data_IF_109552671296
#
_entry.id   IF_109552671296
#
_cell.length_a   1.000
_cell.length_b   1.000
_cell.length_c   1.000
_cell.angle_alpha   90.00
_cell.angle_beta   90.00
_cell.angle_gamma   90.00
#
_symmetry.space_group_name_H-M   'P 1'
#
loop_
_entity.id
_entity.type
_entity.pdbx_description
1 polymer ?
#
# COMPACT_ATOMS: atom_id res chain seq x y z
N UNK A 1 5.37 51.40 9.27
CA UNK A 1 5.50 52.69 9.68
C UNK A 1 5.47 52.95 8.33
N UNK A 2 4.98 52.49 7.15
CA UNK A 2 4.73 53.27 5.74
C UNK A 2 3.31 53.52 4.89
N UNK A 3 2.54 52.21 5.45
CA UNK A 3 1.01 52.76 5.47
C UNK A 3 0.47 53.73 5.79
N UNK A 4 0.76 54.56 6.28
CA UNK A 4 -0.08 55.06 7.47
C UNK A 4 0.42 56.97 7.28
N UNK A 5 1.45 56.70 6.17
CA UNK A 5 2.10 58.34 5.91
C UNK A 5 1.01 59.34 5.11
N UNK A 6 0.99 60.51 5.47
CA UNK A 6 -0.51 61.19 4.65
C UNK A 6 0.86 62.03 3.21
N UNK A 7 -0.22 61.90 2.23
CA UNK A 7 -0.10 61.74 0.97
C UNK A 7 1.00 63.21 0.71
N UNK A 8 2.09 63.23 0.74
CA UNK A 8 2.70 64.14 -0.25
C UNK A 8 4.39 63.53 -0.58
N UNK A 9 4.54 63.36 -1.30
CA UNK A 9 5.98 63.07 -2.01
C UNK A 9 6.22 61.77 -1.72
N UNK A 10 5.60 60.29 -2.61
CA UNK A 10 6.38 59.83 -3.22
C UNK A 10 5.22 58.47 -3.35
N UNK A 11 4.80 57.82 -4.61
CA UNK A 11 3.47 56.82 -4.69
C UNK A 11 4.48 55.75 -4.44
N UNK A 12 3.95 55.36 -3.14
CA UNK A 12 4.22 53.85 -2.05
C UNK A 12 4.44 52.71 -3.37
N UNK A 13 5.12 51.88 -4.18
CA UNK A 13 5.40 51.02 -5.31
C UNK A 13 4.79 49.94 -4.18
N UNK A 14 4.44 49.30 -4.78
CA UNK A 14 4.56 47.46 -4.01
C UNK A 14 5.86 47.10 -4.05
N UNK A 15 6.78 46.79 -4.76
CA UNK A 15 8.54 46.95 -4.80
C UNK A 15 8.97 47.06 -3.48
N UNK A 16 8.48 48.84 -3.08
CA UNK A 16 8.99 49.05 -1.78
C UNK A 16 8.19 48.22 -0.59
N UNK A 17 7.00 48.10 -0.71
CA UNK A 17 6.34 47.26 0.26
C UNK A 17 7.11 45.95 0.51
N UNK A 18 7.28 45.08 -0.99
CA UNK A 18 7.79 43.81 -1.20
C UNK A 18 9.16 44.13 -0.45
N UNK A 19 9.79 44.85 -0.65
CA UNK A 19 11.52 45.12 -0.17
C UNK A 19 11.55 44.92 1.31
N UNK A 20 10.87 45.92 2.11
CA UNK A 20 10.19 45.62 3.79
C UNK A 20 9.71 44.28 4.62
N UNK A 21 8.94 43.88 3.60
CA UNK A 21 8.24 41.92 4.15
C UNK A 21 9.30 41.21 3.31
N UNK A 22 10.40 41.59 2.62
CA UNK A 22 10.48 40.55 1.54
C UNK A 22 11.47 39.43 2.53
N UNK A 23 12.23 39.38 3.86
CA UNK A 23 12.74 38.44 4.47
C UNK A 23 11.34 37.40 5.50
N UNK A 24 10.48 38.26 5.95
CA UNK A 24 9.47 37.84 6.68
C UNK A 24 8.52 36.61 5.18
N UNK A 25 8.32 37.56 3.68
CA UNK A 25 7.38 36.42 2.87
C UNK A 25 8.26 35.63 2.63
N UNK A 26 9.82 35.40 2.64
CA UNK A 26 10.82 34.11 1.96
C UNK A 26 10.78 32.74 3.15
N UNK A 27 10.66 33.48 4.40
CA UNK A 27 10.34 32.67 5.93
C UNK A 27 9.54 31.69 5.89
N UNK A 28 8.23 32.92 4.90
CA UNK A 28 6.57 32.35 4.90
C UNK A 28 6.33 31.12 3.91
N UNK A 29 7.17 31.35 2.77
CA UNK A 29 7.43 30.56 1.61
C UNK A 29 8.10 29.62 1.91
N UNK A 30 9.01 29.73 2.50
CA UNK A 30 9.89 27.95 2.64
C UNK A 30 9.07 27.53 3.84
N UNK A 31 7.90 28.09 4.83
CA UNK A 31 7.41 27.37 5.20
C UNK A 31 6.03 26.55 5.02
N UNK A 32 5.52 27.10 3.99
CA UNK A 32 4.77 26.66 2.42
C UNK A 32 5.46 25.62 2.36
N UNK A 33 6.18 25.72 1.25
CA UNK A 33 7.23 24.23 0.37
C UNK A 33 7.09 23.67 1.78
N UNK A 34 8.02 23.65 2.86
CA UNK A 34 8.26 22.80 4.18
C UNK A 34 6.69 22.12 4.24
N UNK A 35 5.68 22.30 4.23
CA UNK A 35 4.71 21.79 5.02
C UNK A 35 3.85 21.29 3.46
N UNK A 36 3.58 21.70 2.28
CA UNK A 36 3.63 21.26 1.60
C UNK A 36 4.19 19.52 0.88
N UNK A 37 5.48 19.54 1.55
CA UNK A 37 6.45 18.59 1.68
C UNK A 37 5.99 17.39 2.87
N UNK A 38 5.88 17.95 3.71
CA UNK A 38 5.02 16.84 4.98
C UNK A 38 3.66 16.83 4.28
N UNK A 39 2.92 17.29 3.56
CA UNK A 39 1.71 16.62 3.27
C UNK A 39 1.64 15.69 2.13
N UNK A 40 2.85 15.97 1.33
CA UNK A 40 3.19 15.12 0.14
C UNK A 40 3.63 13.59 0.83
N UNK A 41 4.12 13.29 1.69
CA UNK A 41 4.72 12.53 2.44
C UNK A 41 3.44 11.72 2.65
N UNK A 42 2.69 12.70 3.40
CA UNK A 42 1.84 11.65 4.45
C UNK A 42 0.76 10.94 3.02
N UNK A 43 0.46 11.70 2.00
CA UNK A 43 -0.48 11.19 1.16
C UNK A 43 0.57 10.09 0.00
N UNK A 44 1.36 10.23 0.03
CA UNK A 44 2.38 8.68 -0.40
C UNK A 44 2.70 7.83 0.42
N UNK A 45 1.93 7.66 1.32
CA UNK A 45 2.00 6.61 2.43
C UNK A 45 0.48 6.07 2.05
N UNK A 46 -0.34 7.36 2.59
CA UNK A 46 -1.80 6.58 2.13
C UNK A 46 -2.45 6.10 0.70
N UNK A 47 -1.42 6.65 0.00
CA UNK A 47 -1.65 6.04 -1.43
C UNK A 47 -0.89 4.43 -1.69
N UNK A 48 -0.24 3.65 -0.44
CA UNK A 48 1.12 2.53 -1.07
C UNK A 48 -0.39 2.03 0.63
N UNK A 49 -0.88 2.56 1.11
CA UNK A 49 -1.65 1.71 2.24
C UNK A 49 -2.87 1.40 1.39
N UNK A 50 -3.72 2.37 0.54
CA UNK A 50 -4.78 2.51 -0.81
C UNK A 50 -4.19 0.67 -1.36
N UNK A 51 -2.87 0.57 -1.99
CA UNK A 51 -2.75 -0.66 -2.43
C UNK A 51 -2.79 -1.98 -1.79
N UNK A 52 -1.92 -1.93 -0.58
CA UNK A 52 -1.91 -3.02 0.42
C UNK A 52 -3.06 -3.29 0.22
N UNK A 53 -4.09 -2.58 0.85
CA UNK A 53 -5.63 -2.75 1.70
C UNK A 53 -6.07 -3.59 0.64
N UNK A 54 -6.09 -3.26 -0.42
CA UNK A 54 -6.88 -3.65 -2.10
C UNK A 54 -6.69 -5.47 -1.93
N UNK A 55 -5.31 -5.10 -2.12
CA UNK A 55 -4.38 -6.49 -2.38
C UNK A 55 -4.85 -7.34 -1.17
N UNK A 56 -4.88 -6.88 -0.01
CA UNK A 56 -5.16 -7.51 1.55
C UNK A 56 -6.87 -8.15 0.87
N UNK A 57 -7.70 -7.41 0.72
CA UNK A 57 -9.13 -7.69 0.45
C UNK A 57 -8.85 -8.70 -0.52
N UNK A 58 -8.79 -8.34 -1.60
CA UNK A 58 -8.64 -9.36 -2.63
C UNK A 58 -8.00 -10.72 -2.54
N UNK A 59 -7.01 -11.14 -1.50
CA UNK A 59 -6.40 -11.86 -0.79
C UNK A 59 -7.42 -12.63 -0.02
N UNK A 60 -8.39 -12.12 0.53
CA UNK A 60 -9.18 -12.73 1.89
C UNK A 60 -10.08 -13.19 0.77
N UNK A 61 -10.76 -12.59 -0.04
CA UNK A 61 -11.56 -12.90 -0.79
C UNK A 61 -11.70 -14.48 -1.86
N UNK A 62 -10.21 -14.41 -2.02
CA UNK A 62 -9.77 -15.44 -2.61
C UNK A 62 -9.33 -16.84 -2.19
N UNK A 63 -9.23 -16.61 -0.81
CA UNK A 63 -8.93 -17.51 0.23
C UNK A 63 -10.22 -18.04 1.47
N UNK A 64 -11.02 -17.20 1.47
CA UNK A 64 -11.91 -17.30 2.39
C UNK A 64 -13.29 -17.93 1.93
N UNK A 65 -13.08 -18.07 0.61
CA UNK A 65 -14.21 -19.02 -0.06
C UNK A 65 -14.52 -20.33 -0.45
N UNK A 66 -15.37 -21.12 0.32
CA UNK A 66 -15.46 -22.82 0.13
C UNK A 66 -15.77 -23.13 -1.06
N UNK A 67 -16.91 -22.32 -1.68
CA UNK A 67 -17.56 -22.88 -3.66
C UNK A 67 -17.80 -21.42 -4.15
N UNK A 68 -18.37 -21.37 -5.11
CA UNK A 68 -19.02 -20.28 -5.66
C UNK A 68 -20.15 -21.37 -6.57
N UNK A 69 -21.39 -20.52 -6.90
CA UNK A 69 -22.92 -20.81 -7.15
C UNK A 69 -22.42 -21.63 -8.77
N UNK A 70 -21.26 -21.37 -9.43
CA UNK A 70 -20.80 -22.08 -10.84
C UNK A 70 -19.66 -22.75 -10.74
N UNK A 71 -19.41 -23.43 -9.59
CA UNK A 71 -17.98 -24.34 -9.62
C UNK A 71 -18.13 -25.14 -7.86
N UNK A 72 -19.12 -25.91 -7.38
CA UNK A 72 -18.54 -26.46 -6.11
C UNK A 72 -17.45 -27.07 -5.82
N UNK A 73 -16.09 -27.36 -6.56
CA UNK A 73 -14.66 -27.35 -6.52
C UNK A 73 -14.23 -26.55 -6.15
N UNK A 74 -14.43 -25.09 -5.85
CA UNK A 74 -13.48 -24.27 -6.30
C UNK A 74 -12.48 -23.94 -5.01
N UNK A 75 -13.15 -24.25 -4.05
CA UNK A 75 -11.74 -24.18 -2.25
C UNK A 75 -10.76 -25.44 -2.46
N UNK A 76 -11.62 -26.23 -3.54
CA UNK A 76 -9.90 -27.05 -4.00
C UNK A 76 -9.33 -26.97 -4.58
N UNK A 77 -9.18 -25.77 -5.76
CA UNK A 77 -8.02 -25.62 -6.67
C UNK A 77 -6.94 -25.20 -6.14
N UNK A 78 -5.78 -25.70 -6.71
CA UNK A 78 -4.70 -25.95 -6.00
C UNK A 78 -4.36 -24.74 -6.08
N UNK A 79 -4.46 -23.22 -6.88
CA UNK A 79 -4.31 -22.06 -6.90
C UNK A 79 -4.65 -21.50 -5.86
N UNK A 80 -5.81 -22.06 -4.74
CA UNK A 80 -6.64 -21.08 -3.40
C UNK A 80 -5.41 -22.03 -2.54
N UNK A 81 -4.85 -23.20 -2.71
CA UNK A 81 -4.30 -23.69 -1.74
C UNK A 81 -3.08 -22.91 -1.72
N UNK A 82 -2.29 -22.48 -2.75
CA UNK A 82 -1.40 -21.51 -2.96
C UNK A 82 -1.36 -20.29 -2.45
N UNK A 83 -2.44 -19.41 -2.71
CA UNK A 83 -2.83 -19.02 -2.20
C UNK A 83 -2.96 -18.78 -0.57
N UNK A 84 -3.32 -19.77 0.31
CA UNK A 84 -3.86 -20.14 1.05
C UNK A 84 -2.25 -19.89 2.09
N UNK A 85 -1.35 -20.94 1.68
CA UNK A 85 -0.13 -20.99 1.93
C UNK A 85 0.71 -19.61 2.07
N UNK A 86 0.12 -18.60 0.97
CA UNK A 86 1.09 -17.22 0.77
C UNK A 86 0.24 -16.65 1.95
N UNK A 87 -1.29 -16.93 2.73
CA UNK A 87 -1.89 -16.06 3.94
C UNK A 87 -0.63 -16.54 4.59
N UNK A 88 -0.66 -17.53 5.24
CA UNK A 88 0.18 -17.89 6.30
C UNK A 88 1.61 -17.73 6.54
N UNK A 89 2.19 -17.36 5.03
CA UNK A 89 3.54 -16.57 5.05
C UNK A 89 3.37 -15.16 5.79
N UNK A 90 2.12 -14.39 5.75
CA UNK A 90 1.94 -12.82 6.29
C UNK A 90 1.74 -13.02 7.45
N UNK A 91 1.41 -14.27 7.91
CA UNK A 91 0.01 -14.02 9.32
C UNK A 91 0.80 -14.80 10.20
N UNK A 92 1.51 -16.22 9.78
CA UNK A 92 1.60 -17.23 10.56
C UNK A 92 2.98 -17.40 11.01
N UNK A 93 3.82 -16.17 10.91
CA UNK A 93 5.07 -16.21 11.50
C UNK A 93 5.39 -16.61 12.81
N UNK A 94 6.48 -17.37 13.30
CA UNK A 94 6.27 -17.49 14.52
C UNK A 94 7.82 -17.58 15.28
N UNK A 95 8.52 -17.69 16.70
CA UNK A 95 9.57 -17.20 16.72
C UNK A 95 10.28 -18.70 17.05
N UNK A 96 11.23 -18.91 17.72
CA UNK A 96 11.96 -20.37 17.91
C UNK A 96 11.42 -20.99 18.48
N UNK A 97 10.95 -20.64 19.87
CA UNK A 97 10.05 -21.02 20.82
C UNK A 97 7.87 -21.59 20.18
N UNK A 98 7.97 -21.08 19.02
CA UNK A 98 6.77 -21.31 18.66
C UNK A 98 5.77 -20.56 18.94
N UNK A 99 5.87 -19.12 19.21
CA UNK A 99 5.00 -18.19 20.17
C UNK A 99 5.01 -17.58 18.82
N UNK A 100 3.24 -16.90 18.26
CA UNK A 100 3.10 -16.36 17.21
C UNK A 100 3.61 -14.91 17.28
N UNK A 101 4.19 -14.32 16.84
CA UNK A 101 5.28 -13.40 16.00
C UNK A 101 3.91 -12.13 14.92
N UNK A 102 3.82 -11.14 15.45
CA UNK A 102 2.88 -10.04 14.81
C UNK A 102 4.30 -8.88 14.09
N UNK A 103 4.79 -9.35 12.39
CA UNK A 103 5.31 -8.54 11.89
C UNK A 103 4.89 -7.78 11.20
N UNK A 104 4.37 -6.65 11.14
CA UNK A 104 3.76 -5.79 10.06
C UNK A 104 4.88 -5.40 8.80
N UNK A 105 6.34 -5.50 9.12
CA UNK A 105 7.31 -4.97 8.39
C UNK A 105 7.54 -6.24 7.44
N UNK A 106 7.27 -7.85 7.78
CA UNK A 106 7.37 -8.85 6.89
C UNK A 106 6.04 -8.82 5.81
N UNK A 107 4.58 -8.49 6.35
CA UNK A 107 3.64 -8.71 6.05
C UNK A 107 3.77 -7.50 4.52
N UNK A 108 4.04 -5.65 4.69
CA UNK A 108 3.85 -5.38 3.88
C UNK A 108 4.85 -5.64 2.78
N UNK A 109 6.13 -5.94 3.12
CA UNK A 109 7.23 -6.22 2.55
C UNK A 109 7.02 -6.99 0.95
N UNK A 110 6.22 -8.33 1.60
CA UNK A 110 6.26 -9.31 1.17
C UNK A 110 4.82 -9.07 0.25
N UNK A 111 3.54 -8.30 0.15
CA UNK A 111 2.68 -7.96 -0.56
C UNK A 111 3.21 -6.43 -1.06
N UNK A 112 4.30 -5.87 -1.37
CA UNK A 112 4.79 -5.13 -1.70
C UNK A 112 5.34 -5.55 -3.25
N UNK A 113 6.23 -6.83 -2.99
CA UNK A 113 6.51 -7.77 -3.79
C UNK A 113 5.87 -7.95 -4.58
N UNK A 114 4.55 -8.79 -3.92
CA UNK A 114 3.30 -8.88 -4.75
C UNK A 114 2.51 -8.35 -5.65
N UNK A 115 2.49 -6.74 -5.06
CA UNK A 115 1.89 -5.86 -6.02
C UNK A 115 2.84 -5.70 -7.46
N UNK A 116 4.32 -5.88 -7.07
CA UNK A 116 5.21 -5.50 -8.19
C UNK A 116 5.19 -6.86 -8.96
N UNK A 117 4.84 -7.55 -8.71
CA UNK A 117 5.28 -8.98 -9.34
C UNK A 117 6.58 -9.22 -9.29
N UNK A 118 7.21 -8.90 -8.64
CA UNK A 118 8.43 -9.57 -8.19
C UNK A 118 8.95 -10.99 -8.92
N UNK A 119 10.77 -11.19 -9.47
CA UNK A 119 10.39 -12.17 -9.73
C UNK A 119 11.93 -13.05 -8.93
N UNK A 120 11.58 -12.47 -7.46
CA UNK A 120 12.65 -12.86 -6.41
C UNK A 120 11.46 -14.35 -6.13
N UNK A 121 11.88 -15.46 -5.36
CA UNK A 121 10.92 -16.28 -4.85
C UNK A 121 10.47 -16.28 -3.26
N UNK A 122 9.34 -16.84 -2.79
CA UNK A 122 8.99 -17.28 -1.48
C UNK A 122 8.84 -18.34 -1.49
N UNK A 123 9.36 -18.71 -0.42
CA UNK A 123 9.14 -20.57 -0.05
C UNK A 123 8.27 -20.49 0.70
N UNK A 124 7.22 -20.96 0.53
CA UNK A 124 5.59 -21.18 1.45
C UNK A 124 5.58 -22.55 1.67
N UNK A 125 5.16 -22.45 2.93
CA UNK A 125 5.24 -24.07 3.94
C UNK A 125 3.70 -24.07 4.51
N UNK A 126 3.46 -25.28 4.00
CA UNK A 126 1.99 -26.11 4.67
C UNK A 126 2.46 -26.49 6.06
N UNK A 127 1.46 -25.45 7.19
CA UNK A 127 1.33 -25.41 8.38
C UNK A 127 0.90 -27.31 8.49
N UNK A 128 -0.05 -27.69 8.00
CA UNK A 128 -0.97 -29.09 8.30
C UNK A 128 -0.46 -29.99 7.40
N UNK A 129 0.20 -30.30 6.44
CA UNK A 129 0.55 -30.50 5.46
C UNK A 129 2.31 -30.96 4.70
N UNK A 130 2.75 -29.73 5.93
CA UNK A 130 4.21 -29.95 5.69
C UNK A 130 4.76 -29.62 4.08
N UNK A 131 3.70 -29.11 3.05
CA UNK A 131 4.39 -29.14 2.14
C UNK A 131 5.50 -27.98 1.69
N UNK A 132 6.12 -28.14 0.83
CA UNK A 132 7.18 -26.57 0.92
C UNK A 132 7.41 -26.62 -1.08
N UNK A 133 6.80 -25.44 -0.75
CA UNK A 133 6.09 -25.12 -2.70
C UNK A 133 7.23 -23.49 -2.68
N UNK A 134 8.00 -23.62 -3.58
CA UNK A 134 9.20 -22.50 -3.73
C UNK A 134 8.39 -21.90 -5.07
N UNK A 135 8.16 -20.51 -4.96
CA UNK A 135 7.14 -19.41 -6.00
C UNK A 135 7.70 -18.52 -6.23
N UNK A 136 7.52 -17.72 -7.42
CA UNK A 136 7.74 -16.53 -7.41
C UNK A 136 6.92 -15.45 -7.52
N UNK A 137 7.12 -14.15 -7.00
CA UNK A 137 5.82 -13.44 -6.80
C UNK A 137 4.88 -13.19 -7.91
N UNK A 138 5.49 -12.75 -9.07
CA UNK A 138 4.93 -13.19 -10.42
C UNK A 138 3.86 -14.48 -10.64
N UNK A 139 4.05 -15.34 -10.29
CA UNK A 139 3.35 -16.22 -10.36
C UNK A 139 2.52 -16.44 -9.52
N UNK A 140 2.55 -15.95 -8.47
CA UNK A 140 1.37 -15.70 -7.29
C UNK A 140 0.84 -14.54 -7.37
N UNK A 141 0.82 -13.23 -8.23
CA UNK A 141 0.29 -11.84 -8.48
C UNK A 141 -1.01 -12.84 -9.88
N UNK A 142 -0.61 -13.38 -10.44
CA UNK A 142 -1.06 -14.31 -11.76
C UNK A 142 -2.14 -14.93 -11.35
N UNK A 143 -2.00 -15.82 -10.42
CA UNK A 143 -2.91 -16.95 -9.32
C UNK A 143 -3.88 -16.02 -8.83
N UNK A 144 -3.41 -14.78 -8.04
CA UNK A 144 -4.23 -13.97 -7.33
C UNK A 144 -5.52 -13.40 -8.46
N UNK A 145 -4.62 -12.72 -9.42
CA UNK A 145 -5.65 -12.10 -10.63
C UNK A 145 -6.58 -13.24 -11.39
N UNK A 146 -5.84 -14.01 -11.64
CA UNK A 146 -6.87 -15.16 -11.95
C UNK A 146 -8.26 -15.33 -11.21
N UNK A 147 -7.80 -15.76 -9.84
CA UNK A 147 -8.14 -15.98 -8.95
C UNK A 147 -9.35 -14.91 -8.51
N UNK A 148 -8.93 -13.72 -8.90
CA UNK A 148 -9.97 -12.60 -8.65
C UNK A 148 -11.22 -12.34 -9.57
N UNK A 149 -10.45 -12.34 -11.16
CA UNK A 149 -11.22 -12.56 -12.25
C UNK A 149 -12.55 -13.64 -11.93
N UNK A 150 -12.57 -15.02 -11.48
CA UNK A 150 -13.34 -16.07 -11.28
C UNK A 150 -14.39 -15.75 -10.76
N UNK A 151 -14.09 -15.20 -9.29
CA UNK A 151 -14.79 -13.88 -8.44
C UNK A 151 -15.34 -13.02 -8.61
N UNK A 152 -15.37 -12.25 -9.55
CA UNK A 152 -15.55 -10.99 -9.70
C UNK A 152 -16.95 -11.68 -11.02
N UNK A 153 -16.67 -12.24 -12.14
CA UNK A 153 -17.41 -13.22 -12.98
C UNK A 153 -18.65 -13.90 -12.22
N UNK A 154 -18.68 -14.65 -11.31
CA UNK A 154 -19.72 -15.13 -10.70
C UNK A 154 -20.31 -14.10 -10.12
N UNK A 155 -19.68 -12.83 -9.81
CA UNK A 155 -20.86 -11.91 -8.76
C UNK A 155 -21.64 -10.95 -9.73
N UNK A 156 -21.43 -11.20 -11.02
CA UNK A 156 -21.98 -10.04 -12.49
C UNK A 156 -23.20 -11.23 -12.44
N UNK A 157 -23.20 -12.52 -12.27
CA UNK A 157 -24.02 -13.52 -12.92
C UNK A 157 -25.19 -13.35 -11.53
#
# INVERSE_FOLDING_TARGET
MLLLSPPEAAHASVHDAVALVSGRLMTRLAQGVGYADALRTELSKEQENGRLLRLVLKLGLATSRPSLPANESYGDHPDRYLLRLFQDLLYGSSDEEGRPLISFAQAVHALNKLDLGHDGRALLTGREDGAMVLVSYHELKQVLERSFGEIAAAAEQ
#
